data_IF_887099855424
#
_entry.id   IF_887099855424
#
_cell.length_a   1.000
_cell.length_b   1.000
_cell.length_c   1.000
_cell.angle_alpha   90.00
_cell.angle_beta   90.00
_cell.angle_gamma   90.00
#
_symmetry.space_group_name_H-M   'P 1'
#
loop_
_entity.id
_entity.type
_entity.pdbx_description
1 polymer ?
#
# COMPACT_ATOMS: atom_id res chain seq x y z
N UNK A 1 -0.62 -20.10 48.17
CA UNK A 1 -0.76 -20.59 46.64
C UNK A 1 -1.86 -20.13 46.29
N UNK A 2 -1.72 -19.55 44.90
CA UNK A 2 -0.26 -19.47 44.11
C UNK A 2 -0.53 -20.13 42.74
N UNK A 3 -1.50 -19.83 41.75
CA UNK A 3 -1.84 -20.32 40.58
C UNK A 3 -2.31 -19.74 39.59
N UNK A 4 -0.95 -18.74 39.21
CA UNK A 4 -1.61 -18.36 38.03
C UNK A 4 -1.28 -18.86 36.56
N UNK A 5 -2.27 -18.79 35.79
CA UNK A 5 -2.89 -19.61 34.72
C UNK A 5 -1.97 -18.91 33.21
N UNK A 6 -0.89 -19.11 32.75
CA UNK A 6 0.37 -18.60 31.58
C UNK A 6 -0.77 -18.45 30.76
N UNK A 7 -0.61 -16.93 30.15
CA UNK A 7 -0.88 -16.88 28.66
C UNK A 7 -0.02 -17.57 27.94
N UNK A 8 -0.88 -18.39 26.54
CA UNK A 8 0.22 -18.68 25.24
C UNK A 8 0.63 -17.81 24.39
N UNK A 9 1.82 -16.99 24.78
CA UNK A 9 2.86 -15.83 23.92
C UNK A 9 2.54 -17.19 22.63
N UNK A 10 2.04 -16.56 21.49
CA UNK A 10 2.04 -16.47 20.34
C UNK A 10 2.94 -15.48 19.56
N UNK A 11 4.08 -15.84 19.44
CA UNK A 11 4.71 -15.16 18.53
C UNK A 11 4.67 -15.06 17.25
N UNK A 12 4.58 -14.20 16.47
CA UNK A 12 4.67 -14.37 15.15
C UNK A 12 5.65 -14.87 14.00
N UNK A 13 4.99 -15.81 13.73
CA UNK A 13 6.52 -16.47 12.67
C UNK A 13 5.79 -16.21 11.92
N UNK A 14 6.25 -15.34 10.57
CA UNK A 14 5.63 -14.61 9.10
C UNK A 14 6.21 -16.23 7.97
N UNK A 15 5.52 -17.13 8.26
CA UNK A 15 5.66 -18.41 7.05
C UNK A 15 4.64 -18.48 6.24
N UNK A 16 4.68 -17.94 5.32
CA UNK A 16 3.73 -18.44 4.26
C UNK A 16 3.11 -19.98 4.23
N UNK A 17 2.16 -20.41 4.27
CA UNK A 17 1.26 -21.35 3.97
C UNK A 17 0.00 -21.43 4.95
N UNK A 18 -1.37 -20.79 4.34
CA UNK A 18 -2.93 -21.00 5.01
C UNK A 18 -3.17 -21.91 4.06
N UNK A 19 -3.60 -22.81 3.17
CA UNK A 19 -4.60 -23.13 2.75
C UNK A 19 -5.77 -22.67 3.11
N UNK A 20 -6.50 -21.97 2.85
CA UNK A 20 -8.03 -21.60 3.02
C UNK A 20 -8.10 -21.99 2.05
N UNK A 21 -8.91 -23.05 1.48
CA UNK A 21 -9.52 -23.65 -0.24
C UNK A 21 -10.96 -22.86 -0.04
N UNK A 22 -10.17 -21.11 -0.67
CA UNK A 22 -11.33 -20.60 -1.46
C UNK A 22 -10.85 -20.76 -2.79
N UNK A 23 -11.80 -20.47 -3.61
CA UNK A 23 -11.85 -21.00 -5.03
C UNK A 23 -10.71 -19.60 -5.78
N UNK A 24 -10.58 -18.34 -5.61
CA UNK A 24 -10.51 -17.52 -6.08
C UNK A 24 -9.58 -16.20 -5.10
N UNK A 25 -9.36 -16.32 -4.46
CA UNK A 25 -8.85 -14.58 -3.60
C UNK A 25 -7.88 -14.34 -4.31
N UNK A 26 -7.25 -13.05 -4.31
CA UNK A 26 -6.43 -12.40 -4.74
C UNK A 26 -4.75 -13.06 -4.16
N UNK A 27 -4.43 -13.10 -5.40
CA UNK A 27 -2.44 -13.65 -4.88
C UNK A 27 -1.45 -12.13 -5.60
N UNK A 28 -0.83 -12.39 -4.69
CA UNK A 28 -0.05 -10.66 -4.83
C UNK A 28 1.51 -11.33 -4.67
N UNK A 29 2.16 -10.89 -5.74
CA UNK A 29 3.33 -11.19 -6.41
C UNK A 29 3.76 -9.71 -5.95
N UNK A 30 4.92 -9.61 -4.75
CA UNK A 30 6.01 -8.88 -4.71
C UNK A 30 6.94 -9.28 -4.37
N UNK A 31 7.70 -10.12 -5.54
CA UNK A 31 9.18 -10.11 -6.01
C UNK A 31 10.02 -8.61 -6.29
N UNK A 32 8.91 -8.30 -6.96
CA UNK A 32 9.72 -6.43 -7.38
C UNK A 32 9.42 -5.06 -6.22
N UNK A 33 8.56 -5.62 -5.39
CA UNK A 33 8.20 -4.84 -4.25
C UNK A 33 9.82 -4.28 -3.25
N UNK A 34 9.50 -2.86 -2.49
CA UNK A 34 10.68 -2.87 -1.91
C UNK A 34 10.47 -3.93 -0.52
N UNK A 35 11.93 -3.79 -0.24
CA UNK A 35 11.75 -5.17 0.87
C UNK A 35 13.30 -4.52 1.31
N UNK A 36 13.00 -5.18 3.35
CA UNK A 36 14.08 -4.64 4.27
C UNK A 36 13.34 -3.55 5.48
N UNK A 37 14.20 -3.67 6.20
CA UNK A 37 13.96 -2.68 7.57
C UNK A 37 13.28 -1.14 7.94
N UNK A 38 14.13 -1.05 6.61
CA UNK A 38 13.40 0.76 6.38
C UNK A 38 12.09 0.70 5.39
N UNK A 39 11.35 0.19 4.91
CA UNK A 39 10.67 0.18 3.32
C UNK A 39 9.38 0.62 4.45
N UNK A 40 8.43 1.66 3.53
CA UNK A 40 7.06 1.78 4.22
C UNK A 40 6.24 1.85 3.42
N UNK A 41 4.86 1.94 3.51
CA UNK A 41 4.00 2.02 2.56
C UNK A 41 3.33 3.32 2.07
N UNK A 42 2.66 4.02 0.88
CA UNK A 42 2.89 5.26 0.24
C UNK A 42 1.02 5.02 1.08
N UNK A 43 1.64 7.26 1.34
CA UNK A 43 0.63 8.16 1.87
C UNK A 43 -0.48 8.52 0.27
N UNK A 44 -1.40 8.18 -0.29
CA UNK A 44 -1.92 8.69 -1.50
C UNK A 44 -1.80 10.30 -1.45
N UNK A 45 -1.33 10.90 -2.78
CA UNK A 45 -1.45 12.84 -3.02
C UNK A 45 -2.64 13.15 -2.96
N UNK A 46 -3.61 12.10 -2.84
CA UNK A 46 -5.19 12.76 -3.17
C UNK A 46 -6.23 12.12 -2.35
N UNK A 47 -7.37 12.68 -2.18
CA UNK A 47 -8.43 11.46 -1.07
C UNK A 47 -8.66 10.34 -1.67
N UNK A 48 -8.39 9.92 -2.32
CA UNK A 48 -8.52 8.47 -2.58
C UNK A 48 -7.67 7.31 -1.86
N UNK A 49 -8.38 6.34 -1.93
CA UNK A 49 -7.81 5.42 -0.57
C UNK A 49 -8.08 3.73 -1.66
N UNK A 50 -7.25 3.15 -1.21
CA UNK A 50 -7.68 1.54 -1.66
C UNK A 50 -8.71 1.33 -1.38
N UNK A 51 -9.64 0.26 -2.42
CA UNK A 51 -11.12 -0.47 -1.44
C UNK A 51 -11.12 -0.68 -0.63
N UNK A 52 -11.54 -0.85 0.82
CA UNK A 52 -11.90 -1.71 2.09
C UNK A 52 -11.88 -3.10 2.02
N UNK A 53 -12.71 -3.12 0.92
CA UNK A 53 -13.15 -4.69 0.64
C UNK A 53 -13.58 -4.86 -0.75
N UNK A 54 -13.18 -6.01 -1.59
CA UNK A 54 -13.70 -6.07 -2.57
C UNK A 54 -14.66 -7.48 -3.38
N UNK A 55 -15.21 -7.95 -3.83
CA UNK A 55 -16.00 -9.39 -3.99
C UNK A 55 -15.06 -9.71 -5.13
N UNK A 56 -14.88 -11.28 -4.67
CA UNK A 56 -14.04 -11.96 -5.63
C UNK A 56 -14.69 -13.66 -5.73
N UNK A 57 -14.42 -14.41 -6.82
CA UNK A 57 -14.96 -15.84 -6.91
C UNK A 57 -14.58 -16.57 -5.22
N UNK A 58 -15.08 -16.85 -4.34
CA UNK A 58 -14.70 -17.66 -3.47
C UNK A 58 -15.63 -19.10 -3.21
N UNK A 59 -16.07 -19.36 -3.54
CA UNK A 59 -16.61 -20.96 -3.55
C UNK A 59 -16.96 -21.39 -5.04
N UNK A 60 -17.09 -22.60 -5.34
CA UNK A 60 -17.56 -23.66 -6.10
C UNK A 60 -19.15 -23.74 -5.71
N UNK A 61 -19.70 -24.52 -6.37
CA UNK A 61 -21.17 -25.05 -6.18
C UNK A 61 -21.28 -26.02 -4.77
N UNK A 62 -20.52 -26.70 -4.72
CA UNK A 62 -20.04 -27.73 -3.76
C UNK A 62 -19.37 -27.19 -2.54
N UNK A 63 -18.41 -26.14 -2.81
CA UNK A 63 -18.10 -25.49 -1.56
C UNK A 63 -19.25 -24.88 -0.60
N UNK A 64 -20.16 -24.02 -1.71
CA UNK A 64 -20.85 -22.83 -1.07
C UNK A 64 -22.19 -24.18 -0.29
N UNK A 65 -22.30 -24.73 -0.47
CA UNK A 65 -23.69 -26.02 -0.11
C UNK A 65 -22.92 -26.27 1.40
N UNK A 66 -21.70 -26.24 1.47
CA UNK A 66 -21.35 -27.33 2.39
C UNK A 66 -20.89 -25.89 3.33
N UNK A 67 -20.99 -24.91 3.13
CA UNK A 67 -20.78 -23.43 3.85
C UNK A 67 -21.96 -23.08 4.55
N UNK A 68 -23.12 -23.21 3.68
CA UNK A 68 -24.35 -22.91 4.06
C UNK A 68 -25.31 -23.84 5.13
N UNK A 69 -25.43 -24.96 4.20
CA UNK A 69 -26.12 -25.92 4.81
C UNK A 69 -25.96 -26.35 6.51
N UNK A 70 -24.78 -26.05 7.04
CA UNK A 70 -24.80 -26.44 8.08
C UNK A 70 -25.11 -25.03 9.54
N UNK A 71 -24.93 -23.82 8.91
CA UNK A 71 -25.33 -22.54 9.70
C UNK A 71 -27.23 -22.49 9.44
N UNK A 72 -27.74 -23.13 8.46
CA UNK A 72 -29.22 -23.24 8.72
C UNK A 72 -29.73 -24.16 9.35
N UNK A 73 -29.14 -25.90 9.34
CA UNK A 73 -29.08 -26.86 10.37
C UNK A 73 -28.97 -26.74 11.67
N UNK A 74 -28.29 -25.39 12.22
CA UNK A 74 -27.86 -25.32 13.33
C UNK A 74 -29.51 -24.59 14.41
N UNK A 75 -29.87 -23.64 13.41
CA UNK A 75 -31.34 -23.21 13.93
C UNK A 75 -31.26 -21.78 14.87
N UNK A 76 -29.73 -21.16 14.03
CA UNK A 76 -29.66 -20.09 14.71
C UNK A 76 -29.67 -19.09 14.59
N UNK A 77 -30.34 -19.22 13.04
CA UNK A 77 -30.41 -17.73 12.45
C UNK A 77 -32.67 -17.04 12.38
N UNK A 78 -33.06 -18.23 12.74
CA UNK A 78 -34.37 -18.36 12.86
C UNK A 78 -35.35 -18.75 11.29
N UNK A 79 -36.09 -19.53 11.42
CA UNK A 79 -36.55 -20.78 10.30
C UNK A 79 -37.16 -19.45 8.99
N UNK A 80 -37.73 -18.39 9.28
CA UNK A 80 -37.97 -17.50 8.12
C UNK A 80 -36.80 -17.04 7.16
N UNK A 81 -35.59 -16.83 7.83
CA UNK A 81 -34.56 -16.83 7.26
C UNK A 81 -33.70 -17.59 6.55
N UNK A 82 -33.62 -18.89 7.24
CA UNK A 82 -33.39 -20.13 6.85
C UNK A 82 -34.41 -20.38 5.23
N UNK A 83 -35.63 -20.48 5.22
CA UNK A 83 -36.23 -20.92 4.48
C UNK A 83 -35.93 -19.51 3.22
N UNK A 84 -36.08 -18.50 3.15
CA UNK A 84 -35.14 -17.10 2.24
C UNK A 84 -34.07 -17.73 1.91
N UNK A 85 -33.09 -18.24 2.25
CA UNK A 85 -31.88 -18.53 2.03
C UNK A 85 -31.75 -19.68 1.10
N UNK A 86 -32.53 -20.91 1.72
CA UNK A 86 -32.59 -22.22 0.83
C UNK A 86 -33.60 -21.65 -0.52
N UNK A 87 -34.62 -21.28 -0.81
CA UNK A 87 -34.91 -20.55 -1.86
C UNK A 87 -34.04 -19.42 -2.52
N UNK A 88 -33.40 -18.87 -1.87
CA UNK A 88 -32.41 -18.36 -3.25
C UNK A 88 -31.40 -18.73 -3.40
N UNK A 89 -30.62 -20.04 -2.79
CA UNK A 89 -29.83 -21.00 -3.62
C UNK A 89 -29.66 -21.76 -4.48
N UNK A 90 -31.53 -22.01 -4.09
CA UNK A 90 -32.02 -23.55 -5.14
C UNK A 90 -31.79 -24.65 -4.21
N UNK A 91 -31.27 -24.33 -2.79
CA UNK A 91 -31.12 -25.44 -1.93
C UNK A 91 -31.75 -26.99 -2.22
N UNK A 92 -33.26 -26.85 -1.96
CA UNK A 92 -34.13 -27.99 -2.23
C UNK A 92 -34.20 -28.87 -3.49
N UNK A 93 -33.71 -28.46 -4.54
CA UNK A 93 -33.15 -29.23 -6.11
C UNK A 93 -31.97 -29.88 -5.72
N UNK A 94 -31.80 -31.29 -5.69
CA UNK A 94 -30.42 -31.90 -5.70
C UNK A 94 -29.89 -31.68 -7.12
N UNK A 95 -29.95 -31.56 -7.96
CA UNK A 95 -29.60 -31.28 -9.45
C UNK A 95 -28.46 -30.03 -9.78
N UNK A 96 -30.01 -29.22 -9.47
CA UNK A 96 -29.40 -27.64 -9.37
C UNK A 96 -29.34 -26.86 -8.25
N UNK A 97 -28.94 -27.12 -6.71
CA UNK A 97 -29.45 -26.36 -5.99
C UNK A 97 -27.49 -25.74 -5.87
N UNK A 98 -27.52 -24.34 -5.34
CA UNK A 98 -26.00 -23.71 -5.55
C UNK A 98 -25.57 -23.79 -6.92
N UNK A 99 -26.26 -24.23 -7.90
CA UNK A 99 -25.99 -23.72 -9.34
C UNK A 99 -24.89 -25.24 -9.76
N UNK A 100 -25.48 -26.33 -9.03
CA UNK A 100 -24.18 -27.95 -9.17
C UNK A 100 -24.44 -28.03 -10.28
N UNK A 101 -25.28 -27.75 -11.43
CA UNK A 101 -25.04 -28.08 -12.82
C UNK A 101 -24.39 -26.80 -13.41
N UNK A 102 -24.03 -26.26 -13.12
CA UNK A 102 -22.85 -24.82 -13.65
C UNK A 102 -21.44 -25.05 -12.87
N UNK A 103 -21.53 -26.42 -12.64
CA UNK A 103 -19.94 -26.55 -11.83
C UNK A 103 -18.69 -26.89 -13.12
N UNK A 104 -17.68 -25.77 -12.79
CA UNK A 104 -16.71 -25.64 -13.65
C UNK A 104 -17.45 -24.37 -14.77
N UNK A 105 -18.55 -23.87 -14.71
CA UNK A 105 -18.74 -22.60 -15.88
C UNK A 105 -19.01 -21.34 -15.44
N UNK A 106 -18.59 -21.40 -13.50
CA UNK A 106 -18.85 -20.02 -12.61
C UNK A 106 -18.22 -20.33 -11.39
N UNK A 107 -18.62 -19.55 -10.89
CA UNK A 107 -18.29 -19.25 -9.33
C UNK A 107 -19.17 -18.20 -8.39
N UNK A 108 -19.52 -19.00 -7.53
CA UNK A 108 -20.31 -17.48 -5.87
C UNK A 108 -19.33 -17.11 -6.07
N UNK A 109 -19.43 -15.74 -5.84
CA UNK A 109 -18.59 -14.64 -5.81
C UNK A 109 -19.00 -14.32 -4.01
N UNK A 110 -18.03 -13.82 -3.25
CA UNK A 110 -18.59 -13.24 -1.58
C UNK A 110 -17.24 -12.28 -1.31
N UNK A 111 -17.85 -11.52 -0.49
CA UNK A 111 -16.66 -10.54 0.05
C UNK A 111 -15.62 -10.98 0.51
N UNK A 112 -14.57 -10.26 0.28
CA UNK A 112 -13.10 -10.48 1.39
C UNK A 112 -12.85 -8.85 1.74
N UNK A 113 -12.12 -8.99 2.91
CA UNK A 113 -11.91 -7.67 3.80
C UNK A 113 -10.57 -7.39 3.50
N UNK A 114 -10.18 -6.54 3.78
CA UNK A 114 -8.86 -5.61 4.72
C UNK A 114 -8.60 -5.78 5.55
N UNK A 115 -8.21 -6.70 6.37
CA UNK A 115 -8.14 -6.92 7.79
C UNK A 115 -7.23 -5.97 8.36
N UNK A 116 -6.38 -5.03 7.87
CA UNK A 116 -5.94 -4.26 8.42
C UNK A 116 -6.75 -2.75 8.60
N UNK A 117 -7.71 -2.58 8.08
CA UNK A 117 -8.88 -1.27 8.12
C UNK A 117 -10.28 -1.39 9.09
N UNK A 118 -10.11 -0.16 9.99
CA UNK A 118 -11.23 0.16 10.68
C UNK A 118 -11.43 1.69 9.33
N UNK A 119 -12.01 1.67 8.20
CA UNK A 119 -13.62 1.57 8.14
C UNK A 119 -13.81 1.52 7.38
N UNK A 120 -14.94 1.17 6.62
CA UNK A 120 -15.85 0.52 5.89
C UNK A 120 -15.44 -0.56 5.14
N UNK A 121 -15.11 -1.86 5.63
CA UNK A 121 -14.35 -2.77 5.70
C UNK A 121 -15.91 -3.60 5.27
N UNK A 122 -17.31 -2.96 5.86
CA UNK A 122 -18.53 -3.69 5.94
C UNK A 122 -19.24 -3.40 4.72
N UNK A 123 -18.76 -2.47 3.73
CA UNK A 123 -19.25 -1.84 2.70
C UNK A 123 -19.95 -3.37 1.75
N UNK A 124 -18.95 -4.38 1.58
CA UNK A 124 -18.91 -5.12 0.90
C UNK A 124 -20.01 -6.36 1.61
N UNK A 125 -21.25 -5.88 1.60
CA UNK A 125 -22.06 -6.87 2.30
C UNK A 125 -23.27 -7.97 1.68
N UNK A 126 -23.44 -7.78 0.07
CA UNK A 126 -24.27 -8.43 -0.89
C UNK A 126 -23.57 -9.75 -1.22
N UNK A 127 -23.53 -10.76 -0.87
CA UNK A 127 -23.12 -11.92 -0.70
C UNK A 127 -23.72 -13.60 -0.03
N UNK A 128 -23.33 -14.13 -0.75
CA UNK A 128 -22.51 -14.60 -1.90
C UNK A 128 -23.46 -14.59 -3.19
N UNK A 129 -23.53 -14.23 -4.17
CA UNK A 129 -23.67 -14.08 -5.50
C UNK A 129 -23.09 -14.95 -6.93
N UNK A 130 -24.29 -15.43 -8.10
CA UNK A 130 -22.98 -16.49 -9.03
C UNK A 130 -22.40 -15.61 -10.15
N UNK A 131 -21.59 -15.49 -11.09
CA UNK A 131 -21.10 -15.14 -12.00
C UNK A 131 -20.53 -15.99 -12.67
N UNK A 132 -21.14 -16.35 -13.51
CA UNK A 132 -20.87 -17.00 -15.04
C UNK A 132 -19.14 -16.83 -15.63
N UNK A 133 -18.46 -18.17 -15.73
CA UNK A 133 -16.97 -17.82 -16.37
C UNK A 133 -16.84 -17.08 -17.79
N UNK A 134 -16.54 -15.95 -17.76
CA UNK A 134 -16.04 -14.96 -18.39
C UNK A 134 -17.23 -13.89 -18.58
N UNK A 135 -18.18 -13.93 -18.23
CA UNK A 135 -19.05 -12.47 -17.80
C UNK A 135 -18.47 -11.82 -16.99
N UNK A 136 -18.91 -10.63 -17.13
CA UNK A 136 -18.55 -9.54 -16.32
C UNK A 136 -19.25 -9.28 -14.70
N UNK A 137 -18.10 -9.07 -13.52
CA UNK A 137 -19.58 -9.43 -12.44
C UNK A 137 -20.76 -7.72 -12.18
N UNK A 138 -21.48 -8.38 -12.05
CA UNK A 138 -22.99 -7.04 -11.95
C UNK A 138 -22.56 -5.56 -11.13
N UNK A 139 -22.68 -4.81 -11.92
CA UNK A 139 -22.59 -3.12 -11.79
C UNK A 139 -23.02 -2.94 -9.83
N UNK A 140 -23.97 -3.78 -9.42
CA UNK A 140 -24.65 -3.82 -8.35
C UNK A 140 -23.46 -3.62 -7.10
N UNK A 141 -22.65 -4.55 -7.23
CA UNK A 141 -21.48 -5.05 -6.73
C UNK A 141 -20.31 -4.02 -6.50
N UNK A 142 -20.00 -2.95 -6.18
CA UNK A 142 -18.70 -2.06 -6.43
C UNK A 142 -17.66 -2.75 -5.29
N UNK A 143 -16.70 -2.85 -6.00
CA UNK A 143 -15.27 -3.47 -5.90
C UNK A 143 -14.88 -4.52 -6.37
N UNK A 144 -16.47 -5.22 -7.09
CA UNK A 144 -15.97 -6.81 -7.50
C UNK A 144 -15.03 -6.97 -8.56
N UNK A 145 -14.32 -7.31 -8.37
CA UNK A 145 -12.34 -8.26 -8.88
C UNK A 145 -12.52 -7.17 -10.65
N UNK A 146 -12.07 -6.47 -11.06
CA UNK A 146 -11.13 -6.11 -12.27
C UNK A 146 -9.96 -5.83 -12.84
N UNK A 147 -9.55 -5.42 -13.53
CA UNK A 147 -7.90 -5.28 -13.71
C UNK A 147 -7.62 -4.19 -12.74
N UNK A 148 -8.61 -2.94 -12.87
CA UNK A 148 -8.67 -2.18 -12.13
C UNK A 148 -8.63 -1.34 -10.67
N UNK A 149 -9.45 -2.78 -10.19
CA UNK A 149 -9.90 -2.95 -8.36
C UNK A 149 -8.68 -3.64 -8.06
N UNK A 150 -7.91 -4.90 -8.89
CA UNK A 150 -6.79 -5.45 -8.97
C UNK A 150 -5.39 -4.44 -8.83
N UNK A 151 -5.38 -3.26 -9.74
CA UNK A 151 -4.13 -2.29 -9.96
C UNK A 151 -4.46 -1.68 -8.22
N UNK A 152 -5.30 -0.99 -7.22
CA UNK A 152 -5.47 -1.14 -6.25
C UNK A 152 -5.04 -1.33 -5.25
N UNK A 153 -5.77 -2.75 -5.26
CA UNK A 153 -5.21 -3.25 -4.16
C UNK A 153 -3.63 -3.78 -4.53
N UNK A 154 -3.10 -4.26 -5.66
CA UNK A 154 -1.65 -3.96 -5.63
C UNK A 154 -0.90 -2.89 -5.18
N UNK A 155 -1.36 -1.35 -5.50
CA UNK A 155 -1.26 -0.11 -4.76
C UNK A 155 -0.93 -0.43 -3.41
N UNK A 156 -2.00 -0.91 -2.74
CA UNK A 156 -2.06 -0.63 -1.32
C UNK A 156 -0.85 -1.39 -0.88
N UNK A 157 -0.16 -2.43 -1.54
CA UNK A 157 0.50 -3.53 -0.87
C UNK A 157 1.95 -2.85 -1.42
N UNK A 158 2.26 -2.04 -2.17
CA UNK A 158 3.26 -1.10 -2.73
C UNK A 158 4.58 -0.84 -1.53
N UNK A 159 5.40 -1.10 -1.11
CA UNK A 159 6.57 -0.59 -0.25
C UNK A 159 8.06 -0.26 -0.86
N UNK A 160 8.20 1.27 -0.32
CA UNK A 160 8.86 1.97 -1.14
C UNK A 160 10.12 1.97 -0.01
N UNK A 161 11.40 2.24 -0.74
CA UNK A 161 12.29 2.52 0.26
C UNK A 161 12.84 3.63 1.32
N UNK A 162 12.85 3.82 2.63
CA UNK A 162 13.04 4.73 3.14
C UNK A 162 14.02 5.94 2.73
N UNK A 163 13.21 7.33 3.43
CA UNK A 163 13.54 8.66 2.34
C UNK A 163 14.87 9.04 3.31
N UNK A 164 16.01 9.06 4.33
CA UNK A 164 16.95 9.13 4.53
C UNK A 164 17.75 10.24 3.86
N UNK A 165 17.54 11.19 4.23
CA UNK A 165 18.54 11.74 3.22
C UNK A 165 20.26 12.20 3.50
N UNK A 166 20.96 11.44 2.90
CA UNK A 166 22.68 12.12 2.89
C UNK A 166 22.86 13.78 3.07
N UNK A 167 23.17 14.13 4.31
CA UNK A 167 23.39 15.44 4.43
C UNK A 167 24.95 15.78 4.33
N UNK A 168 25.39 17.03 3.79
CA UNK A 168 26.84 17.82 3.98
C UNK A 168 26.61 18.95 4.19
N UNK A 169 27.40 19.63 5.84
CA UNK A 169 28.11 18.40 6.19
C UNK A 169 26.96 17.68 7.02
N UNK A 170 27.27 16.26 7.58
CA UNK A 170 26.68 15.07 8.17
C UNK A 170 26.49 15.30 9.31
N UNK A 171 27.44 16.19 10.25
CA UNK A 171 26.87 16.43 11.84
C UNK A 171 26.27 17.63 11.57
N UNK A 172 26.33 18.58 12.74
CA UNK A 172 25.85 19.85 13.16
C UNK A 172 26.34 20.59 12.14
N UNK A 173 25.09 21.21 11.17
CA UNK A 173 25.14 22.60 10.27
C UNK A 173 25.18 23.63 10.66
N UNK A 174 25.91 25.33 9.98
CA UNK A 174 26.14 26.10 10.73
C UNK A 174 25.05 27.17 10.04
N UNK A 175 24.96 28.39 10.82
CA UNK A 175 24.06 29.76 10.63
C UNK A 175 24.85 29.82 8.98
N UNK A 176 23.86 30.09 8.19
CA UNK A 176 23.71 30.88 6.90
C UNK A 176 24.73 29.72 6.28
N UNK A 177 25.26 28.57 5.92
CA UNK A 177 26.39 27.73 5.51
C UNK A 177 25.08 26.79 5.00
N UNK A 178 25.17 26.28 3.25
CA UNK A 178 24.36 25.59 2.80
C UNK A 178 24.65 24.14 2.97
N UNK A 179 23.91 23.72 3.28
CA UNK A 179 23.71 22.07 3.52
C UNK A 179 22.96 21.29 2.24
N UNK A 180 24.14 20.40 1.92
CA UNK A 180 23.65 19.33 0.82
C UNK A 180 23.15 18.46 1.14
N UNK A 181 21.97 18.12 0.35
CA UNK A 181 21.33 16.91 0.53
C UNK A 181 20.95 16.41 -0.63
N UNK A 182 21.31 14.70 -0.79
CA UNK A 182 20.88 13.69 -1.74
C UNK A 182 20.32 12.49 -1.29
N UNK A 183 20.19 12.14 -2.20
CA UNK A 183 19.59 10.31 -1.92
C UNK A 183 20.84 9.44 -2.96
N UNK A 184 20.85 7.90 -2.17
CA UNK A 184 21.47 7.15 -3.43
C UNK A 184 20.43 6.86 -4.22
N UNK A 185 21.13 6.95 -5.63
CA UNK A 185 20.05 6.25 -6.83
C UNK A 185 20.34 4.78 -7.03
N UNK A 186 21.21 4.04 -6.29
CA UNK A 186 20.95 2.52 -6.55
C UNK A 186 20.16 2.51 -5.47
N UNK A 187 19.37 2.81 -4.43
CA UNK A 187 17.76 2.47 -4.03
C UNK A 187 16.49 3.18 -4.34
N UNK A 188 16.89 4.19 -5.33
CA UNK A 188 15.48 4.61 -5.53
C UNK A 188 15.04 4.27 -7.11
N UNK A 189 14.59 3.26 -7.27
CA UNK A 189 14.55 2.35 -8.61
C UNK A 189 12.88 2.46 -8.73
N UNK A 190 12.31 2.19 -9.44
CA UNK A 190 10.92 1.76 -9.49
C UNK A 190 10.72 0.31 -8.94
N UNK A 191 9.58 -0.14 -7.92
CA UNK A 191 8.81 -0.78 -7.23
C UNK A 191 7.28 -1.51 -7.85
N UNK A 192 7.17 -2.44 -7.69
CA UNK A 192 6.03 -3.07 -8.54
C UNK A 192 5.22 -4.18 -8.06
N UNK A 193 3.91 -3.87 -8.08
CA UNK A 193 3.49 -5.59 -7.09
C UNK A 193 2.06 -5.82 -7.99
N UNK A 194 2.26 -7.21 -8.49
CA UNK A 194 1.44 -7.99 -9.04
C UNK A 194 0.08 -8.13 -8.52
N UNK A 195 -1.33 -8.24 -8.17
CA UNK A 195 -2.36 -8.31 -8.27
C UNK A 195 -2.92 -9.51 -9.26
N UNK A 196 -3.59 -10.60 -8.84
CA UNK A 196 -4.21 -11.19 -9.73
C UNK A 196 -4.95 -12.39 -9.32
N UNK A 197 -6.01 -12.34 -9.98
CA UNK A 197 -7.15 -13.67 -9.64
C UNK A 197 -7.23 -14.86 -10.50
N UNK A 198 -6.23 -16.07 -10.29
CA UNK A 198 -5.64 -16.86 -10.93
C UNK A 198 -6.81 -17.88 -11.90
N UNK A 199 -8.11 -17.91 -11.06
CA UNK A 199 -9.00 -18.94 -11.32
C UNK A 199 -9.94 -17.75 -12.57
N UNK A 200 -9.88 -16.49 -12.54
CA UNK A 200 -10.32 -15.96 -13.68
C UNK A 200 -9.49 -15.23 -14.59
N UNK A 201 -8.24 -15.78 -14.88
CA UNK A 201 -7.22 -15.47 -15.57
C UNK A 201 -7.04 -13.73 -15.94
N UNK A 202 -7.20 -13.30 -14.52
CA UNK A 202 -6.99 -11.74 -14.83
C UNK A 202 -5.98 -11.16 -13.66
N UNK A 203 -5.45 -10.12 -14.28
CA UNK A 203 -4.11 -9.31 -13.27
C UNK A 203 -4.22 -8.05 -13.48
N UNK A 204 -3.46 -7.63 -12.56
CA UNK A 204 -3.16 -6.08 -12.91
C UNK A 204 -1.88 -5.94 -11.80
N UNK A 205 -0.71 -4.94 -12.26
CA UNK A 205 0.34 -4.71 -11.70
C UNK A 205 0.52 -3.04 -11.55
N UNK A 206 0.51 -2.50 -10.55
CA UNK A 206 1.12 -1.13 -10.52
C UNK A 206 2.23 -1.01 -9.71
N UNK A 207 3.06 -0.49 -10.66
CA UNK A 207 4.53 0.28 -10.20
C UNK A 207 4.41 1.69 -10.14
N UNK A 208 5.32 1.83 -8.80
CA UNK A 208 5.86 3.09 -8.46
C UNK A 208 7.12 3.48 -8.39
N UNK A 209 6.97 4.95 -9.30
CA UNK A 209 8.58 5.35 -9.83
C UNK A 209 8.53 6.39 -8.97
N UNK A 210 9.84 6.84 -8.30
CA UNK A 210 10.05 8.06 -7.59
C UNK A 210 10.36 9.05 -8.87
N UNK A 211 9.64 10.09 -8.57
CA UNK A 211 9.88 11.30 -9.32
C UNK A 211 10.42 12.92 -8.77
N UNK A 212 10.39 12.89 -7.72
CA UNK A 212 10.72 14.02 -6.84
C UNK A 212 11.00 13.82 -5.34
N UNK A 213 12.07 14.45 -4.75
CA UNK A 213 12.22 14.71 -3.30
C UNK A 213 11.34 16.02 -2.72
N UNK A 214 10.98 16.37 -1.96
CA UNK A 214 10.63 17.37 -1.29
C UNK A 214 11.63 17.71 0.25
N UNK A 215 12.17 18.60 -0.01
CA UNK A 215 12.66 19.04 1.87
C UNK A 215 11.76 20.21 2.68
N UNK A 216 11.35 19.85 4.04
CA UNK A 216 10.67 20.55 4.18
C UNK A 216 11.51 20.99 5.75
N UNK A 217 12.69 22.10 5.29
CA UNK A 217 13.34 22.37 6.81
C UNK A 217 12.94 22.39 8.62
N UNK A 218 11.97 22.14 8.58
CA UNK A 218 11.39 21.97 10.06
C UNK A 218 11.10 23.57 10.41
N UNK A 219 11.59 24.23 10.12
CA UNK A 219 11.76 25.80 10.21
C UNK A 219 11.30 27.20 9.82
N UNK A 220 10.52 28.04 9.34
CA UNK A 220 10.15 29.14 8.91
C UNK A 220 11.76 29.69 8.78
N UNK A 221 12.77 29.67 9.25
CA UNK A 221 13.92 30.44 9.19
C UNK A 221 15.28 29.48 8.41
N UNK A 222 14.52 29.59 7.38
CA UNK A 222 15.62 28.69 6.49
C UNK A 222 14.95 28.48 4.92
N UNK A 223 16.14 28.75 3.97
CA UNK A 223 15.93 28.66 2.77
C UNK A 223 16.33 27.61 2.19
N UNK A 224 15.62 26.71 1.41
CA UNK A 224 15.36 25.61 0.11
C UNK A 224 16.10 25.97 -1.12
N UNK A 225 16.84 24.48 -1.02
CA UNK A 225 17.67 24.93 -2.81
C UNK A 225 17.17 23.57 -3.56
N UNK A 226 16.32 23.40 -4.45
CA UNK A 226 15.58 25.03 -5.46
C UNK A 226 14.96 25.21 -4.14
N UNK A 227 14.50 26.90 -4.42
CA UNK A 227 13.74 27.52 -3.84
C UNK A 227 12.46 26.91 -3.66
N UNK A 228 12.04 26.35 -4.03
CA UNK A 228 10.49 25.37 -4.12
C UNK A 228 10.70 24.21 -3.11
N UNK A 229 12.19 23.90 -3.01
CA UNK A 229 12.76 22.78 -1.44
C UNK A 229 12.04 21.73 -3.11
N UNK A 230 11.82 21.47 -3.94
CA UNK A 230 11.54 19.85 -4.41
C UNK A 230 12.66 19.89 -5.54
N UNK A 231 13.44 18.76 -5.31
CA UNK A 231 14.45 17.95 -5.99
C UNK A 231 14.11 17.27 -6.86
N UNK A 232 14.04 17.68 -8.23
CA UNK A 232 13.76 16.46 -9.22
C UNK A 232 14.71 15.33 -9.44
N UNK A 233 13.97 14.01 -9.93
CA UNK A 233 14.94 13.08 -10.05
C UNK A 233 15.90 13.44 -11.73
N UNK A 234 17.07 13.41 -11.35
CA UNK A 234 17.58 13.32 -12.48
C UNK A 234 18.53 11.68 -12.85
N UNK A 235 18.48 11.02 -13.72
CA UNK A 235 18.97 10.16 -14.14
C UNK A 235 19.09 8.77 -12.97
N UNK A 236 18.07 8.63 -12.47
CA UNK A 236 17.64 7.97 -11.31
C UNK A 236 18.33 8.45 -9.85
N UNK A 237 18.64 9.57 -9.65
CA UNK A 237 19.55 10.40 -8.57
C UNK A 237 18.80 11.62 -8.29
N UNK A 238 18.69 12.14 -6.79
CA UNK A 238 17.70 13.14 -6.40
C UNK A 238 18.92 13.66 -5.45
N UNK A 239 19.41 15.13 -6.32
CA UNK A 239 20.83 16.18 -5.90
C UNK A 239 22.04 15.33 -6.72
N UNK A 240 22.61 15.76 -5.54
CA UNK A 240 24.34 15.24 -6.19
C UNK A 240 24.96 14.90 -4.99
N UNK A 241 25.54 14.16 -5.30
CA UNK A 241 26.74 13.76 -4.06
C UNK A 241 27.66 15.45 -3.54
N UNK A 242 27.90 15.48 -2.47
CA UNK A 242 28.98 16.53 -2.14
C UNK A 242 30.49 16.06 -2.18
N UNK A 243 30.71 17.48 -3.27
CA UNK A 243 32.68 16.36 -2.97
C UNK A 243 33.30 17.75 -2.78
N UNK A 244 34.60 17.36 -1.70
CA UNK A 244 35.71 18.54 -1.62
C UNK A 244 35.89 19.20 -2.98
N UNK A 245 35.81 20.47 -2.65
CA UNK A 245 35.83 21.73 -3.52
C UNK A 245 34.21 22.54 -4.08
N UNK A 246 33.75 21.96 -3.56
CA UNK A 246 31.87 22.54 -3.81
C UNK A 246 31.32 23.94 -2.87
N UNK A 247 32.47 23.64 -2.16
CA UNK A 247 32.02 24.56 -0.59
C UNK A 247 31.25 25.76 -1.16
N UNK A 248 31.72 26.43 -2.07
CA UNK A 248 31.48 28.03 -2.69
C UNK A 248 29.99 27.90 -3.90
N UNK A 249 29.79 26.24 -4.23
CA UNK A 249 28.40 26.10 -4.51
C UNK A 249 27.36 26.20 -4.42
N UNK A 250 26.11 26.71 -4.82
CA UNK A 250 24.71 26.30 -4.56
C UNK A 250 24.12 24.57 -4.63
N UNK A 251 24.38 23.92 -3.70
CA UNK A 251 23.47 22.97 -3.48
C UNK A 251 22.79 22.63 -4.62
N UNK A 252 22.50 21.51 -5.56
CA UNK A 252 21.27 21.43 -6.14
C UNK A 252 19.68 21.02 -5.40
N UNK A 253 19.98 20.13 -4.52
CA UNK A 253 19.33 20.13 -3.81
C UNK A 253 20.03 20.24 -2.24
N UNK A 254 19.38 20.89 -1.17
CA UNK A 254 19.70 21.32 0.32
C UNK A 254 18.73 21.90 1.27
N UNK A 255 19.40 22.66 2.00
CA UNK A 255 18.58 23.59 2.61
C UNK A 255 20.03 24.68 3.17
N UNK A 256 19.28 26.10 3.70
CA UNK A 256 20.22 26.90 4.50
C UNK A 256 19.57 27.17 5.70
N UNK A 257 19.97 27.00 6.61
CA UNK A 257 19.02 27.84 7.71
C UNK A 257 20.01 29.01 8.20
N UNK A 258 18.85 30.12 8.98
CA UNK A 258 18.69 30.82 8.48
C UNK A 258 19.25 31.81 10.50
N UNK A 259 18.88 30.60 11.44
CA UNK A 259 18.96 30.74 12.73
C UNK A 259 19.76 29.71 13.04
N UNK A 260 20.16 29.63 14.51
CA UNK A 260 20.68 28.20 15.44
C UNK A 260 19.19 27.84 16.05
N UNK A 261 19.89 26.38 15.96
CA UNK A 261 18.86 25.22 16.86
C UNK A 261 18.82 25.23 18.14
N UNK A 262 19.96 26.36 19.35
CA UNK A 262 20.29 26.27 20.31
C UNK A 262 20.67 24.91 20.70
N UNK A 263 19.61 24.35 21.99
CA UNK A 263 19.52 23.28 22.28
C UNK A 263 18.82 22.47 22.28
N UNK A 264 18.01 22.64 21.09
CA UNK A 264 17.21 21.94 20.08
C UNK A 264 17.44 21.19 18.87
N UNK A 265 16.76 21.12 18.29
CA UNK A 265 17.00 20.46 16.61
C UNK A 265 16.16 20.95 16.06
N UNK A 266 15.93 20.75 14.55
CA UNK A 266 15.17 21.42 13.57
C UNK A 266 14.73 19.88 12.58
N UNK A 267 13.27 19.56 12.66
CA UNK A 267 13.10 17.88 12.33
C UNK A 267 12.97 18.11 10.93
N UNK A 268 13.77 18.14 10.18
CA UNK A 268 14.23 17.87 8.86
C UNK A 268 13.13 17.36 7.99
N UNK A 269 12.30 17.11 6.89
CA UNK A 269 11.41 16.18 6.29
C UNK A 269 11.64 15.93 5.39
N UNK A 270 12.12 14.57 4.33
CA UNK A 270 12.15 14.74 3.47
C UNK A 270 11.90 13.39 2.65
N UNK A 271 10.47 13.81 1.78
CA UNK A 271 9.25 13.02 1.64
C UNK A 271 9.61 12.88 -0.54
N UNK A 272 9.54 11.94 -0.53
CA UNK A 272 9.51 11.26 -2.18
C UNK A 272 8.15 11.16 -2.43
N UNK A 273 8.00 11.73 -3.50
CA UNK A 273 6.73 11.81 -4.51
C UNK A 273 7.05 10.41 -5.14
N UNK A 274 6.10 9.78 -5.72
CA UNK A 274 6.04 7.87 -6.05
C UNK A 274 4.89 8.66 -7.84
N UNK A 275 5.19 8.61 -9.02
CA UNK A 275 4.32 8.42 -9.70
C UNK A 275 3.86 6.92 -9.81
N UNK A 276 2.49 6.68 -9.73
CA UNK A 276 1.83 5.74 -9.88
C UNK A 276 1.61 4.98 -11.36
N UNK A 277 1.51 3.51 -12.00
CA UNK A 277 1.25 3.80 -13.26
C UNK A 277 0.53 2.36 -12.73
N UNK A 278 -0.47 1.72 -13.86
CA UNK A 278 -0.83 0.41 -13.79
C UNK A 278 -0.92 -0.18 -14.96
N UNK A 279 -0.57 -1.28 -15.61
CA UNK A 279 -1.09 -2.34 -16.52
C UNK A 279 -1.47 -3.42 -15.73
N UNK A 280 -2.74 -4.02 -16.82
CA UNK A 280 -3.39 -5.66 -16.60
C UNK A 280 -3.55 -6.51 -17.62
N UNK A 281 -4.49 -7.56 -17.60
CA UNK A 281 -4.82 -8.45 -18.14
C UNK A 281 -6.19 -7.61 -19.24
N UNK A 282 -6.10 -7.91 -20.80
CA UNK A 282 -7.36 -7.48 -21.42
C UNK A 282 -6.60 -6.19 -21.79
N UNK A 283 -5.11 -5.65 -21.65
CA UNK A 283 -4.56 -4.23 -22.62
C UNK A 283 -4.98 -3.61 -21.39
N UNK A 284 -5.85 -3.46 -20.54
CA UNK A 284 -6.37 -2.11 -19.13
C UNK A 284 -4.99 -1.86 -18.54
N UNK A 285 -5.24 -0.85 -18.24
CA UNK A 285 -3.89 -0.09 -17.64
C UNK A 285 -4.47 1.67 -17.14
N UNK A 286 -3.41 2.51 -16.81
CA UNK A 286 -3.64 3.44 -16.57
C UNK A 286 -2.88 4.55 -15.12
N UNK A 287 -3.01 5.50 -15.23
CA UNK A 287 -2.66 5.85 -13.62
C UNK A 287 -3.42 6.08 -12.53
N UNK A 288 -2.91 6.08 -11.64
CA UNK A 288 -3.34 5.93 -9.87
C UNK A 288 -2.63 7.67 -9.18
N UNK A 289 -3.56 7.47 -8.38
CA UNK A 289 -2.84 9.01 -7.72
C UNK A 289 -1.39 8.80 -7.25
N UNK A 290 -1.19 9.77 -6.94
CA UNK A 290 0.69 9.76 -6.64
C UNK A 290 0.73 9.74 -5.66
N UNK A 291 2.05 8.55 -4.91
CA UNK A 291 2.04 8.06 -3.72
C UNK A 291 3.24 9.02 -2.86
N UNK A 292 3.29 9.53 -1.32
CA UNK A 292 4.08 9.98 -0.73
C UNK A 292 4.57 8.96 -0.05
N UNK A 293 6.21 9.13 0.46
CA UNK A 293 6.52 8.61 1.38
C UNK A 293 8.13 8.95 1.98
N UNK A 294 7.94 9.71 3.30
CA UNK A 294 8.82 10.45 3.64
C UNK A 294 9.11 10.13 5.16
N UNK A 295 10.22 10.68 5.87
CA UNK A 295 10.99 10.40 6.78
C UNK A 295 11.52 11.83 7.43
N UNK A 296 11.91 11.79 8.74
CA UNK A 296 12.20 13.27 9.44
C UNK A 296 13.91 12.66 10.43
N UNK A 297 14.49 13.96 9.76
CA UNK A 297 15.99 13.04 10.84
C UNK A 297 16.27 14.79 11.26
N UNK A 298 16.47 14.73 12.21
CA UNK A 298 16.80 15.78 13.37
C UNK A 298 18.07 16.14 12.68
N UNK A 299 18.59 18.20 12.46
CA UNK A 299 19.38 18.90 12.14
C UNK A 299 19.97 19.97 13.28
N UNK A 300 20.67 19.77 13.46
CA UNK A 300 21.84 20.83 14.73
C UNK A 300 22.19 22.19 13.88
N UNK A 301 21.96 23.20 14.17
CA UNK A 301 22.43 24.20 13.13
C UNK A 301 23.30 25.27 14.79
N UNK A 302 24.27 25.48 14.63
CA UNK A 302 25.21 26.30 14.82
C UNK A 302 25.57 27.46 14.56
N UNK A 303 25.37 28.71 15.57
CA UNK A 303 26.10 30.08 15.25
C UNK A 303 27.31 30.04 15.71
N UNK A 304 28.20 30.54 14.75
CA UNK A 304 29.79 30.66 14.59
C UNK A 304 29.32 32.30 14.92
N UNK A 305 30.36 32.81 16.57
CA UNK A 305 30.13 34.15 16.88
C UNK A 305 31.85 34.27 16.69
N UNK A 306 32.21 35.03 15.91
CA UNK A 306 33.81 35.33 15.72
C UNK A 306 34.05 36.63 16.92
N UNK A 307 34.62 36.17 18.05
CA UNK A 307 34.92 37.41 18.94
C UNK A 307 36.60 37.62 18.37
N UNK A 308 36.33 39.64 17.73
CA UNK A 308 37.50 40.01 17.10
C UNK A 308 38.04 40.32 18.58
N UNK A 309 39.55 39.99 18.89
CA UNK A 309 40.26 40.83 19.48
C UNK A 309 40.80 42.03 19.30
#
# INVERSE_FOLDING_TARGET
>A
MGGGAQAPNTNADTNGDTLSVTAGGVVFDRSKNGSGTSTGALTSSTSWTPPPCWYAPKYTPEQLQKTLEPIWEAESTGYEWDAEQRKKYNADDEEKGFNKDKTGKGYWWDSYVDKSYPPGWDSCDKGPFWVDTGDAPPAQYENAVTPEILAELAYNEIRVPGTEVTLAPAEATKVNLPTWAWLDGAAFKPVSVTASVPVLNINATATAEPVSLKIEPGTADAVTYPASGVCEINNGRIGEPYAKGKADQTPPCGVKYLRSSGDATYPLRATVTWKIQWTGSGGAGGDLPDGNFGATQNVVVQEIQAVNR
#
